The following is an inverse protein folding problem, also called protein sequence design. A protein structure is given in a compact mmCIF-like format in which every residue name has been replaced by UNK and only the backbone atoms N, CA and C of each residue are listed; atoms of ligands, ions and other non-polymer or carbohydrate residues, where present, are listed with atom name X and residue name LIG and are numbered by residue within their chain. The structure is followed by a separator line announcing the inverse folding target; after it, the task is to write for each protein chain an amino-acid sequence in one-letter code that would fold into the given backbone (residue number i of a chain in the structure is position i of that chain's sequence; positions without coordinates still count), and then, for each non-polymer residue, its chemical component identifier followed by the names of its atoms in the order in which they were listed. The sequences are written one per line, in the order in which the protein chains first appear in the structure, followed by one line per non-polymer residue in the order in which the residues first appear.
data_IF_129224304242
#
_entry.id   IF_129224304242
#
_cell.length_a   1.000
_cell.length_b   1.000
_cell.length_c   1.000
_cell.angle_alpha   90.00
_cell.angle_beta   90.00
_cell.angle_gamma   90.00
#
_symmetry.space_group_name_H-M   'P 1'
#
loop_
_entity.id
_entity.type
_entity.pdbx_description
1 polymer ?
#
# COMPACT_ATOMS: atom_id res chain seq x y z
N UNK A 1 42.77 -10.45 34.17
CA UNK A 1 42.02 -10.08 32.76
C UNK A 1 41.49 -11.31 32.22
N UNK A 2 40.65 -11.82 33.11
CA UNK A 2 39.11 -12.47 32.83
C UNK A 2 37.96 -12.64 32.93
N UNK A 3 37.87 -11.89 34.55
CA UNK A 3 36.32 -11.73 34.70
C UNK A 3 35.75 -10.07 34.72
N UNK A 4 36.64 -9.26 34.53
CA UNK A 4 36.02 -7.87 33.52
C UNK A 4 36.10 -7.95 32.77
N UNK A 5 36.47 -8.61 31.59
CA UNK A 5 36.39 -8.56 30.29
C UNK A 5 35.36 -9.58 29.75
N UNK A 6 34.65 -10.63 30.69
CA UNK A 6 34.05 -11.58 30.23
C UNK A 6 32.31 -11.10 30.89
N UNK A 7 32.44 -9.47 31.86
CA UNK A 7 31.63 -9.48 32.52
C UNK A 7 30.96 -8.10 31.08
N UNK A 8 31.97 -7.67 30.59
CA UNK A 8 31.69 -6.23 29.52
C UNK A 8 31.23 -7.30 28.12
N UNK A 9 31.81 -8.51 28.02
CA UNK A 9 31.49 -9.23 26.94
C UNK A 9 29.61 -9.47 26.94
N UNK A 10 29.56 -10.14 27.88
CA UNK A 10 27.86 -9.96 28.49
C UNK A 10 27.15 -9.03 28.51
N UNK A 11 27.94 -8.39 28.65
CA UNK A 11 27.06 -6.81 28.87
C UNK A 11 27.31 -6.15 27.05
N UNK A 12 27.97 -6.13 26.46
CA UNK A 12 28.00 -5.48 24.96
C UNK A 12 26.80 -7.12 23.98
N UNK A 13 26.61 -8.30 25.16
CA UNK A 13 25.96 -9.06 23.46
C UNK A 13 24.44 -8.93 24.46
N UNK A 14 24.60 -8.85 25.75
CA UNK A 14 22.57 -8.51 26.22
C UNK A 14 22.47 -7.34 25.79
N UNK A 15 23.17 -6.20 25.40
CA UNK A 15 22.70 -4.76 24.42
C UNK A 15 22.69 -4.92 23.10
N UNK A 16 23.34 -6.24 22.27
CA UNK A 16 23.16 -6.22 20.81
C UNK A 16 21.74 -7.14 20.83
N UNK A 17 21.57 -7.44 21.71
CA UNK A 17 20.16 -8.29 21.63
C UNK A 17 19.03 -7.77 21.64
N UNK A 18 19.20 -6.98 22.69
CA UNK A 18 18.24 -6.00 22.72
C UNK A 18 18.39 -4.69 21.83
N UNK A 19 18.98 -4.54 21.50
CA UNK A 19 18.94 -3.24 20.36
C UNK A 19 18.44 -3.57 19.01
N UNK A 20 18.69 -5.17 18.33
CA UNK A 20 18.26 -6.13 17.46
C UNK A 20 16.32 -6.32 17.74
N UNK A 21 16.12 -6.50 18.91
CA UNK A 21 15.11 -6.39 19.26
C UNK A 21 13.81 -5.16 19.31
N UNK A 22 14.62 -4.22 19.33
CA UNK A 22 13.81 -2.59 19.59
C UNK A 22 13.59 -2.53 17.93
N UNK A 23 15.15 -2.09 16.97
CA UNK A 23 14.95 -2.03 15.48
C UNK A 23 13.71 -3.28 14.94
N UNK A 24 13.48 -4.48 15.42
CA UNK A 24 12.74 -5.15 14.52
C UNK A 24 11.70 -4.75 15.01
N UNK A 25 10.90 -3.95 16.46
CA UNK A 25 9.63 -4.02 16.63
C UNK A 25 9.39 -2.26 15.88
N UNK A 26 10.32 -1.49 15.56
CA UNK A 26 10.25 -0.21 15.00
C UNK A 26 10.36 -0.59 13.69
N UNK A 27 10.82 -1.40 13.27
CA UNK A 27 10.80 -1.76 11.61
C UNK A 27 9.01 -1.78 11.28
N UNK A 28 8.52 -2.92 12.39
CA UNK A 28 7.49 -3.35 12.22
C UNK A 28 5.96 -2.25 12.46
N UNK A 29 6.28 -1.28 13.05
CA UNK A 29 5.64 -0.26 13.54
C UNK A 29 5.46 0.87 12.03
N UNK A 30 6.48 0.94 11.55
CA UNK A 30 6.90 1.93 10.49
C UNK A 30 6.39 1.38 8.96
N UNK A 31 6.52 -0.14 9.40
CA UNK A 31 6.10 -0.85 8.08
C UNK A 31 4.48 -0.92 8.24
N UNK A 32 3.68 -1.09 9.45
CA UNK A 32 2.58 -0.75 9.07
C UNK A 32 2.16 0.84 9.21
N UNK A 33 2.25 1.75 9.47
CA UNK A 33 2.26 2.76 9.19
C UNK A 33 2.20 3.20 7.41
N UNK A 34 3.15 2.66 7.21
CA UNK A 34 3.20 2.90 5.48
C UNK A 34 2.02 1.72 5.04
N UNK A 35 2.12 0.81 5.32
CA UNK A 35 0.59 0.15 5.05
C UNK A 35 -0.67 1.04 4.85
N UNK A 36 -0.59 1.43 6.15
CA UNK A 36 -1.72 1.98 6.70
C UNK A 36 -2.40 3.48 5.61
N UNK A 37 -1.15 4.29 5.47
CA UNK A 37 -1.11 5.32 4.38
C UNK A 37 -1.31 4.81 3.14
N UNK A 38 -0.92 3.57 2.17
CA UNK A 38 -0.85 3.29 1.24
C UNK A 38 -2.58 2.97 1.43
N UNK A 39 -2.89 2.32 1.63
CA UNK A 39 -4.55 2.01 1.95
C UNK A 39 -5.06 3.01 2.21
N UNK A 40 -4.99 4.32 2.66
CA UNK A 40 -5.87 5.35 2.90
C UNK A 40 -5.84 6.36 1.33
N UNK A 41 -4.65 6.41 0.81
CA UNK A 41 -4.24 7.28 -0.50
C UNK A 41 -5.31 6.47 -1.66
N UNK A 42 -4.88 5.04 -1.64
CA UNK A 42 -5.48 3.57 -2.66
C UNK A 42 -6.81 4.15 -2.46
N UNK A 43 -7.45 4.16 -1.55
CA UNK A 43 -9.00 4.40 -0.99
C UNK A 43 -9.28 5.83 -2.08
N UNK A 44 -8.60 6.77 -1.36
CA UNK A 44 -9.58 8.20 -2.01
C UNK A 44 -9.00 7.75 -3.74
N UNK A 45 -8.05 7.83 -4.12
CA UNK A 45 -8.19 7.92 -5.35
C UNK A 45 -9.05 6.72 -6.15
N UNK A 46 -9.03 5.84 -5.74
CA UNK A 46 -10.26 4.39 -6.13
C UNK A 46 -11.82 5.81 -5.89
N UNK A 47 -12.28 6.32 -4.87
CA UNK A 47 -13.16 7.35 -4.58
C UNK A 47 -13.63 8.30 -5.40
N UNK A 48 -12.24 8.79 -6.04
CA UNK A 48 -12.69 10.11 -7.19
C UNK A 48 -12.58 8.84 -8.58
N UNK A 49 -12.05 8.20 -8.82
CA UNK A 49 -11.82 7.55 -10.46
C UNK A 49 -13.49 6.90 -10.16
N UNK A 50 -14.46 6.07 -9.45
CA UNK A 50 -15.43 5.68 -9.25
C UNK A 50 -16.72 7.06 -9.41
N UNK A 51 -16.40 8.43 -8.71
CA UNK A 51 -17.09 9.52 -8.70
C UNK A 51 -17.13 10.01 -10.67
N UNK A 52 -16.04 9.83 -11.03
CA UNK A 52 -15.65 10.12 -12.34
C UNK A 52 -16.73 8.80 -13.21
N UNK A 53 -16.83 7.85 -13.11
CA UNK A 53 -17.50 6.86 -13.77
C UNK A 53 -19.05 6.78 -13.71
N UNK A 54 -19.10 7.14 -12.22
CA UNK A 54 -20.48 7.34 -11.89
C UNK A 54 -21.34 8.66 -12.64
N UNK A 55 -20.43 9.69 -12.85
CA UNK A 55 -20.97 10.67 -13.68
C UNK A 55 -21.16 10.67 -15.59
N UNK A 56 -19.81 9.85 -15.74
CA UNK A 56 -19.93 9.85 -17.39
C UNK A 56 -20.95 8.63 -17.59
N UNK A 57 -20.97 7.51 -17.14
CA UNK A 57 -21.51 6.02 -17.48
C UNK A 57 -22.68 5.51 -16.66
N UNK A 58 -23.60 6.79 -16.08
CA UNK A 58 -24.65 6.68 -14.87
C UNK A 58 -24.57 5.06 -13.99
N UNK A 59 -23.59 5.00 -13.63
CA UNK A 59 -23.11 3.83 -13.07
C UNK A 59 -23.90 4.14 -11.41
N UNK A 60 -23.94 3.04 -10.40
CA UNK A 60 -23.66 2.89 -9.49
C UNK A 60 -23.09 2.70 -8.65
N UNK A 61 -22.53 3.12 -7.55
CA UNK A 61 -20.63 3.06 -7.01
C UNK A 61 -20.25 1.48 -7.09
N UNK A 62 -21.24 0.42 -7.31
CA UNK A 62 -21.12 -0.70 -6.81
C UNK A 62 -20.19 -0.98 -8.65
N UNK A 63 -21.37 -0.71 -9.74
CA UNK A 63 -20.99 -0.97 -11.13
C UNK A 63 -19.53 0.08 -11.32
N UNK A 64 -19.67 0.99 -11.03
CA UNK A 64 -18.38 1.79 -11.04
C UNK A 64 -17.06 1.06 -10.61
N UNK A 65 -17.24 0.40 -9.52
CA UNK A 65 -15.93 -0.20 -8.78
C UNK A 65 -16.02 -1.53 -9.26
N UNK A 66 -16.95 -2.19 -9.75
CA UNK A 66 -16.88 -3.59 -10.49
C UNK A 66 -16.37 -3.01 -11.84
N UNK A 67 -16.07 -2.49 -12.65
CA UNK A 67 -15.64 -2.01 -13.97
C UNK A 67 -14.04 -1.30 -13.07
N UNK A 68 -13.51 -0.82 -12.33
CA UNK A 68 -12.11 -0.40 -12.23
C UNK A 68 -11.76 -2.10 -11.64
N UNK A 69 -12.63 -2.31 -11.58
CA UNK A 69 -11.71 -4.14 -11.12
C UNK A 69 -11.63 -4.70 -12.35
N UNK A 70 -12.46 -4.76 -13.05
CA UNK A 70 -12.38 -5.54 -14.31
C UNK A 70 -11.43 -4.85 -15.10
N UNK A 71 -11.10 -3.32 -15.50
CA UNK A 71 -9.54 -3.14 -16.32
C UNK A 71 -8.50 -3.40 -15.32
N UNK A 72 -8.86 -3.35 -14.05
CA UNK A 72 -7.33 -3.81 -13.14
C UNK A 72 -6.79 -5.21 -13.43
N UNK A 73 -7.78 -6.43 -13.76
CA UNK A 73 -7.30 -7.96 -13.96
C UNK A 73 -7.20 -7.63 -15.37
N UNK A 74 -8.10 -7.53 -16.41
CA UNK A 74 -7.59 -7.06 -17.78
C UNK A 74 -6.24 -6.51 -17.75
N UNK A 75 -5.94 -5.74 -17.25
CA UNK A 75 -4.57 -4.85 -17.69
C UNK A 75 -3.69 -5.46 -16.86
N UNK A 76 -3.70 -6.71 -15.59
CA UNK A 76 -2.61 -6.65 -14.60
C UNK A 76 -2.01 -6.14 -14.15
N UNK A 77 -2.94 -4.95 -13.72
CA UNK A 77 -2.70 -3.59 -12.80
C UNK A 77 -3.34 -3.31 -11.78
N UNK A 78 -2.11 -2.62 -10.77
CA UNK A 78 -2.63 -2.15 -9.25
C UNK A 78 -4.33 -1.52 -9.62
N UNK A 79 -5.38 -1.86 -8.97
CA UNK A 79 -6.49 -1.25 -9.13
C UNK A 79 -6.19 0.43 -8.91
N UNK A 80 -5.69 0.91 -8.11
CA UNK A 80 -5.01 2.40 -7.55
C UNK A 80 -4.72 2.93 -8.53
N UNK A 81 -3.77 2.22 -9.42
CA UNK A 81 -3.21 2.73 -10.61
C UNK A 81 -3.71 2.83 -11.57
N UNK A 82 -4.38 1.77 -11.84
CA UNK A 82 -6.16 2.14 -12.99
C UNK A 82 -6.67 3.53 -12.79
N UNK A 83 -7.01 3.74 -11.01
CA UNK A 83 -8.18 4.44 -10.90
C UNK A 83 -7.03 6.17 -10.97
N UNK A 84 -6.09 6.26 -10.43
CA UNK A 84 -5.03 7.02 -10.58
C UNK A 84 -4.43 7.72 -11.56
N UNK A 85 -4.74 7.09 -12.78
CA UNK A 85 -4.54 6.97 -14.66
C UNK A 85 -5.96 7.49 -15.06
N UNK A 86 -6.94 6.78 -14.84
CA UNK A 86 -8.53 7.30 -15.21
C UNK A 86 -8.49 8.98 -14.17
N UNK A 87 -8.18 9.20 -13.14
CA UNK A 87 -8.37 10.78 -12.48
C UNK A 87 -7.40 11.33 -13.15
N UNK A 88 -6.33 11.25 -13.76
CA UNK A 88 -5.06 11.61 -14.61
C UNK A 88 -5.62 12.11 -15.80
N UNK A 89 -6.02 11.09 -16.53
CA UNK A 89 -5.85 11.40 -18.20
C UNK A 89 -7.91 11.44 -18.47
N UNK A 90 -8.22 10.95 -17.75
CA UNK A 90 -9.73 11.13 -17.66
C UNK A 90 -10.24 9.70 -18.55
N UNK A 91 -9.53 8.76 -19.34
CA UNK A 91 -9.91 8.05 -19.99
C UNK A 91 -9.95 6.70 -19.11
N UNK A 92 -10.75 6.05 -19.48
CA UNK A 92 -10.11 4.54 -18.85
C UNK A 92 -9.60 3.28 -19.98
N UNK A 93 -8.51 3.32 -19.63
CA UNK A 93 -7.97 2.25 -20.81
C UNK A 93 -7.77 1.08 -19.82
N UNK A 94 -8.35 0.31 -21.51
CA UNK A 94 -8.93 -1.18 -21.27
C UNK A 94 -9.98 -2.04 -21.89
N UNK A 95 -11.06 -0.80 -22.10
CA UNK A 95 -12.25 -1.08 -22.96
C UNK A 95 -12.14 -1.23 -24.09
N UNK A 96 -10.87 -1.25 -24.86
CA UNK A 96 -10.75 -1.15 -26.59
C UNK A 96 -12.06 -2.74 -27.17
N UNK A 97 -12.97 -2.59 -27.26
CA UNK A 97 -14.14 -3.22 -28.08
C UNK A 97 -13.42 -4.34 -28.88
N UNK A 98 -13.07 -5.27 -28.43
CA UNK A 98 -12.95 -6.12 -29.57
C UNK A 98 -14.44 -6.64 -30.70
#
# INVERSE_FOLDING_TARGET
MGDEDEAREMDNQANDVFLGQVLAQLRSVTDRVEQLTQAIESRDVIGQAKGILMERYQLTPDDAFALLVACSTQSNTKLACVASRLVTSGSLQGLTKG
#
